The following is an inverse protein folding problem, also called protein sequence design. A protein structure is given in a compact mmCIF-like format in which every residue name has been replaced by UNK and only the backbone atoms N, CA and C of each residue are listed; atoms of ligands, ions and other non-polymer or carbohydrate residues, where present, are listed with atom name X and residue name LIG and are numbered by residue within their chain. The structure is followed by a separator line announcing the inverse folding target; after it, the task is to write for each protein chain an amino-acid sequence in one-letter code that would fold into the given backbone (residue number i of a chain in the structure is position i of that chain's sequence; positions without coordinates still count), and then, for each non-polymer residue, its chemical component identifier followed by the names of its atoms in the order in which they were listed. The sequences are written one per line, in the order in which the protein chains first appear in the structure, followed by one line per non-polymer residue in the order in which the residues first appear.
data_IF_614786867182
#
_entry.id   IF_614786867182
#
_cell.length_a   1.000
_cell.length_b   1.000
_cell.length_c   1.000
_cell.angle_alpha   90.00
_cell.angle_beta   90.00
_cell.angle_gamma   90.00
#
_symmetry.space_group_name_H-M   'P 1'
#
loop_
_entity.id
_entity.type
_entity.pdbx_description
1 polymer ?
#
# COMPACT_ATOMS: atom_id res chain seq x y z
N UNK A 1 -24.01 -67.35 -55.55
CA UNK A 1 -24.11 -65.97 -55.67
C UNK A 1 -23.33 -65.53 -54.18
N UNK A 2 -23.24 -64.41 -54.86
CA UNK A 2 -22.83 -63.26 -54.30
C UNK A 2 -21.99 -62.69 -53.00
N UNK A 3 -20.74 -62.69 -52.94
CA UNK A 3 -19.58 -62.33 -52.45
C UNK A 3 -19.51 -60.75 -52.29
N UNK A 4 -19.41 -60.24 -51.09
CA UNK A 4 -19.48 -58.87 -50.75
C UNK A 4 -17.79 -58.70 -50.25
N UNK A 5 -17.29 -57.64 -50.65
CA UNK A 5 -15.56 -57.45 -50.24
C UNK A 5 -15.39 -56.90 -48.82
N UNK A 6 -14.42 -57.36 -48.18
CA UNK A 6 -14.31 -57.52 -47.07
C UNK A 6 -13.05 -56.20 -46.99
N UNK A 7 -13.55 -55.63 -48.51
CA UNK A 7 -12.00 -54.35 -48.51
C UNK A 7 -12.12 -53.41 -48.09
N UNK A 8 -13.60 -53.00 -47.99
CA UNK A 8 -13.70 -51.34 -48.40
C UNK A 8 -14.35 -50.69 -46.83
N UNK A 9 -14.36 -51.37 -45.68
CA UNK A 9 -14.86 -51.18 -44.08
C UNK A 9 -12.84 -50.84 -43.49
N UNK A 10 -12.13 -51.31 -43.90
CA UNK A 10 -10.40 -50.63 -43.76
C UNK A 10 -9.76 -49.85 -43.82
N UNK A 11 -10.51 -49.07 -45.55
CA UNK A 11 -9.97 -48.20 -45.53
C UNK A 11 -10.91 -46.46 -45.35
N UNK A 12 -11.74 -46.92 -44.47
CA UNK A 12 -12.39 -45.69 -44.04
C UNK A 12 -12.06 -45.37 -42.95
N UNK A 13 -11.86 -46.79 -41.79
CA UNK A 13 -11.19 -46.64 -40.43
C UNK A 13 -9.85 -45.63 -40.37
N UNK A 14 -8.97 -46.12 -41.26
CA UNK A 14 -7.53 -46.02 -41.50
C UNK A 14 -7.79 -44.22 -42.10
N UNK A 15 -8.56 -43.86 -42.46
CA UNK A 15 -9.05 -42.12 -43.02
C UNK A 15 -9.49 -41.60 -41.89
N UNK A 16 -9.93 -41.98 -41.11
CA UNK A 16 -10.66 -41.22 -39.89
C UNK A 16 -9.33 -41.01 -38.76
N UNK A 17 -8.35 -41.96 -38.50
CA UNK A 17 -7.60 -42.02 -37.24
C UNK A 17 -6.33 -40.81 -37.59
N UNK A 18 -6.34 -41.15 -39.48
CA UNK A 18 -5.01 -39.88 -39.78
C UNK A 18 -5.69 -38.77 -39.61
N UNK A 19 -6.92 -38.35 -39.86
CA UNK A 19 -7.84 -36.91 -39.43
C UNK A 19 -7.56 -36.44 -38.12
N UNK A 20 -7.76 -37.70 -37.28
CA UNK A 20 -7.78 -37.24 -35.99
C UNK A 20 -6.74 -37.05 -35.29
N UNK A 21 -5.72 -37.54 -35.52
CA UNK A 21 -4.16 -37.55 -35.39
C UNK A 21 -3.83 -36.04 -35.52
N UNK A 22 -4.32 -35.27 -36.73
CA UNK A 22 -3.57 -34.53 -37.32
C UNK A 22 -4.17 -33.41 -36.81
N UNK A 23 -5.68 -32.93 -36.44
CA UNK A 23 -6.31 -32.26 -35.85
C UNK A 23 -6.10 -32.07 -34.04
N UNK A 24 -5.52 -33.51 -33.68
CA UNK A 24 -5.40 -33.46 -32.11
C UNK A 24 -3.28 -32.63 -32.06
N UNK A 25 -2.74 -32.73 -33.28
CA UNK A 25 -1.34 -32.74 -33.49
C UNK A 25 -1.21 -30.84 -33.08
N UNK A 26 -2.40 -30.49 -34.34
CA UNK A 26 -2.68 -28.73 -34.56
C UNK A 26 -3.23 -28.15 -33.48
N UNK A 27 -4.04 -28.72 -32.37
CA UNK A 27 -4.56 -28.29 -31.23
C UNK A 27 -3.40 -28.35 -30.06
N UNK A 28 -2.00 -29.68 -30.08
CA UNK A 28 -1.54 -30.04 -29.08
C UNK A 28 -0.08 -28.33 -29.46
N UNK A 29 0.16 -28.35 -30.67
CA UNK A 29 1.23 -27.16 -31.57
C UNK A 29 0.14 -25.29 -31.02
N UNK A 30 -0.86 -25.54 -30.76
CA UNK A 30 -1.94 -24.31 -30.23
C UNK A 30 -1.54 -24.34 -28.66
N UNK A 31 -1.35 -24.76 -28.05
CA UNK A 31 -0.84 -25.02 -26.24
C UNK A 31 0.19 -24.49 -25.85
N UNK A 32 1.50 -24.45 -26.79
CA UNK A 32 2.82 -24.50 -26.61
C UNK A 32 3.19 -23.04 -26.61
N UNK A 33 2.55 -21.86 -27.12
CA UNK A 33 2.80 -20.61 -26.80
C UNK A 33 2.14 -19.82 -25.90
N UNK A 34 2.79 -20.03 -24.66
CA UNK A 34 2.50 -18.38 -24.13
C UNK A 34 2.74 -17.36 -24.42
N UNK A 35 2.12 -16.55 -25.42
CA UNK A 35 2.25 -15.32 -26.09
C UNK A 35 2.16 -14.48 -24.72
N UNK A 36 2.95 -14.21 -23.86
CA UNK A 36 3.16 -12.23 -23.67
C UNK A 36 2.11 -12.10 -24.38
N UNK A 37 1.09 -11.80 -24.25
CA UNK A 37 0.26 -10.66 -25.53
C UNK A 37 1.01 -9.04 -24.69
N UNK A 38 2.78 -8.66 -25.38
CA UNK A 38 2.51 -7.13 -25.29
C UNK A 38 1.22 -6.76 -26.14
N UNK A 39 0.50 -6.38 -25.38
CA UNK A 39 -1.10 -5.49 -26.19
C UNK A 39 -0.56 -4.13 -26.68
N UNK A 40 -0.35 -4.63 -27.95
CA UNK A 40 0.27 -3.24 -29.01
C UNK A 40 -0.93 -2.86 -29.36
N UNK A 41 -1.22 -1.86 -28.78
CA UNK A 41 -2.28 -0.84 -28.50
C UNK A 41 -2.01 0.31 -28.07
N UNK A 42 -2.86 2.06 -28.39
CA UNK A 42 -2.82 2.78 -26.88
C UNK A 42 -3.50 2.23 -25.55
N UNK A 43 -2.33 2.71 -24.94
CA UNK A 43 -2.34 2.72 -23.62
C UNK A 43 -3.10 3.74 -22.73
N UNK A 44 -4.36 3.51 -21.96
CA UNK A 44 -4.99 4.48 -21.72
C UNK A 44 -5.56 4.18 -19.84
N UNK A 45 -5.08 5.30 -18.93
CA UNK A 45 -5.56 5.29 -17.41
C UNK A 45 -6.33 6.56 -17.11
N UNK A 46 -6.98 6.28 -16.49
CA UNK A 46 -7.87 7.61 -15.65
C UNK A 46 -7.87 7.53 -14.10
N UNK A 47 -6.93 8.23 -13.73
CA UNK A 47 -6.43 8.32 -11.98
C UNK A 47 -7.48 9.17 -11.73
N UNK A 48 -7.66 9.02 -10.08
CA UNK A 48 -8.60 9.81 -9.30
C UNK A 48 -8.23 10.81 -8.99
N UNK A 49 -8.02 11.94 -9.94
CA UNK A 49 -7.95 13.46 -10.23
C UNK A 49 -9.11 13.58 -11.10
N UNK A 50 -9.31 12.46 -12.20
CA UNK A 50 -10.14 12.36 -13.21
C UNK A 50 -9.41 13.02 -14.43
N UNK A 51 -7.86 12.98 -14.51
CA UNK A 51 -6.88 12.84 -15.58
C UNK A 51 -6.41 11.65 -16.40
N UNK A 52 -7.03 11.53 -17.32
CA UNK A 52 -6.85 10.60 -18.58
C UNK A 52 -5.50 11.04 -19.08
N UNK A 53 -4.30 9.53 -18.88
CA UNK A 53 -3.08 9.62 -19.15
C UNK A 53 -3.02 9.20 -20.88
N UNK A 54 -2.80 8.92 -21.89
CA UNK A 54 -2.50 8.10 -23.19
C UNK A 54 -1.18 8.16 -23.55
N UNK A 55 -0.60 6.69 -23.61
CA UNK A 55 0.19 6.42 -24.39
C UNK A 55 0.11 5.55 -25.84
N UNK A 56 1.34 5.80 -26.63
CA UNK A 56 1.13 4.73 -27.96
C UNK A 56 1.12 3.43 -27.38
N UNK A 57 2.11 3.36 -26.54
CA UNK A 57 2.23 1.49 -25.58
C UNK A 57 2.29 1.91 -24.61
N UNK A 58 2.00 0.51 -24.02
CA UNK A 58 2.01 0.57 -21.99
C UNK A 58 3.00 0.76 -21.38
N UNK A 59 3.41 1.76 -20.82
CA UNK A 59 4.82 2.19 -20.03
C UNK A 59 5.27 0.97 -19.06
N UNK A 60 6.76 1.29 -19.70
CA UNK A 60 7.70 0.52 -19.11
C UNK A 60 8.48 1.28 -18.33
N UNK A 61 8.44 2.16 -18.27
CA UNK A 61 9.72 2.95 -17.59
C UNK A 61 9.05 4.10 -16.28
N UNK A 62 9.00 3.08 -15.15
CA UNK A 62 7.83 3.48 -14.16
C UNK A 62 8.79 4.60 -13.05
N UNK A 63 8.57 5.80 -13.12
CA UNK A 63 9.72 6.74 -11.83
C UNK A 63 7.84 6.65 -10.42
N UNK A 64 7.98 6.18 -9.47
CA UNK A 64 7.45 6.04 -8.48
C UNK A 64 7.59 6.96 -7.20
N UNK A 65 6.65 7.70 -6.56
CA UNK A 65 6.83 8.09 -5.04
C UNK A 65 6.65 6.57 -4.18
N UNK A 66 7.38 7.12 -2.95
CA UNK A 66 8.15 5.87 -2.25
C UNK A 66 6.88 5.05 -1.76
N UNK A 67 5.77 5.36 -1.59
CA UNK A 67 4.34 4.94 -1.39
C UNK A 67 3.80 3.95 -2.33
N UNK A 68 3.75 4.86 -3.29
CA UNK A 68 2.70 4.29 -4.54
C UNK A 68 4.09 3.21 -5.37
N UNK A 69 5.67 3.16 -4.91
CA UNK A 69 6.75 2.34 -5.14
C UNK A 69 6.48 1.24 -4.95
N UNK A 70 5.96 1.36 -3.49
CA UNK A 70 5.80 -0.06 -2.50
C UNK A 70 4.38 -0.88 -2.72
N UNK A 71 3.70 -0.13 -3.08
CA UNK A 71 2.76 -0.70 -3.35
C UNK A 71 2.78 -1.73 -5.17
N UNK A 72 3.05 -0.72 -5.60
CA UNK A 72 3.77 -1.48 -7.20
C UNK A 72 4.57 -2.63 -7.12
N UNK A 73 5.22 -3.21 -6.22
CA UNK A 73 6.49 -3.40 -6.11
C UNK A 73 5.99 -4.83 -5.10
N UNK A 74 4.77 -4.92 -4.22
CA UNK A 74 4.64 -5.54 -3.57
C UNK A 74 3.47 -6.78 -4.99
N UNK A 75 2.97 -5.96 -5.98
CA UNK A 75 2.12 -6.94 -7.28
C UNK A 75 3.10 -7.27 -8.07
N UNK A 76 4.57 -6.90 -7.88
CA UNK A 76 5.38 -7.51 -9.05
C UNK A 76 6.20 -6.32 -9.95
N UNK A 77 5.54 -5.11 -9.46
CA UNK A 77 6.25 -4.19 -11.03
C UNK A 77 7.34 -3.26 -10.03
N UNK A 78 8.60 -3.92 -10.47
CA UNK A 78 9.62 -3.01 -9.86
C UNK A 78 9.80 -1.66 -10.82
N UNK A 79 9.89 -0.40 -10.22
CA UNK A 79 10.07 0.84 -10.56
C UNK A 79 11.88 1.24 -11.17
N UNK A 80 11.82 2.14 -12.24
CA UNK A 80 13.09 2.21 -13.02
C UNK A 80 13.47 3.73 -12.08
N UNK A 81 13.02 4.12 -11.09
CA UNK A 81 13.57 5.25 -9.98
C UNK A 81 12.18 5.24 -9.40
N UNK A 82 12.73 5.67 -8.41
CA UNK A 82 11.95 6.11 -6.74
C UNK A 82 12.54 7.72 -6.26
N UNK A 83 11.23 8.25 -6.08
CA UNK A 83 11.69 9.87 -5.48
C UNK A 83 11.23 9.26 -4.04
N UNK A 84 11.39 9.58 -2.56
CA UNK A 84 11.02 9.22 -1.79
C UNK A 84 11.10 9.98 -0.74
N UNK A 85 10.18 10.23 0.54
CA UNK A 85 10.49 11.30 1.61
C UNK A 85 11.81 10.95 2.39
N UNK A 86 12.33 9.35 2.55
CA UNK A 86 13.34 9.73 3.73
C UNK A 86 14.27 8.70 2.56
N UNK A 87 15.74 8.75 2.89
CA UNK A 87 16.33 8.38 2.84
C UNK A 87 16.36 6.15 2.60
N UNK A 88 16.92 5.63 1.23
CA UNK A 88 16.18 4.78 1.16
C UNK A 88 16.30 3.12 1.96
N UNK A 89 17.63 3.64 2.80
CA UNK A 89 18.24 2.35 3.57
C UNK A 89 17.36 2.57 5.46
N UNK A 90 16.50 3.96 5.19
CA UNK A 90 15.51 4.30 6.48
C UNK A 90 14.34 4.72 6.14
N UNK A 91 13.88 3.98 5.02
CA UNK A 91 12.52 4.14 4.29
C UNK A 91 11.66 3.17 4.38
N UNK A 92 10.92 2.92 5.77
CA UNK A 92 10.13 1.83 6.12
C UNK A 92 9.49 1.03 4.73
N UNK A 93 9.30 1.98 4.04
CA UNK A 93 7.94 1.84 2.82
C UNK A 93 8.90 0.82 1.66
N UNK A 94 10.21 1.37 1.95
CA UNK A 94 11.34 0.45 0.76
C UNK A 94 11.98 -0.82 1.46
N UNK A 95 11.61 -1.10 2.77
CA UNK A 95 12.30 -2.28 3.74
C UNK A 95 12.43 -3.63 3.01
N UNK A 96 12.92 -4.14 2.64
CA UNK A 96 12.69 -5.83 2.22
C UNK A 96 12.71 -5.65 0.89
N UNK A 97 12.81 -4.65 0.07
CA UNK A 97 13.24 -4.41 -1.66
C UNK A 97 14.57 -4.89 -1.90
N UNK A 98 14.38 -5.54 -2.92
CA UNK A 98 16.04 -5.54 -3.77
C UNK A 98 15.75 -4.23 -4.58
N UNK A 99 16.65 -2.82 -4.39
CA UNK A 99 16.28 -1.63 -5.54
C UNK A 99 17.76 -1.43 -5.91
N UNK A 100 18.34 -2.28 -6.09
CA UNK A 100 19.35 -2.57 -7.48
C UNK A 100 19.22 -2.60 -8.61
N UNK A 101 19.76 -1.34 -9.04
CA UNK A 101 19.51 -0.62 -10.04
C UNK A 101 17.82 0.55 -10.35
N UNK A 102 17.17 0.69 -9.03
CA UNK A 102 16.32 1.62 -9.27
C UNK A 102 17.37 2.69 -9.02
N UNK A 103 16.78 3.98 -9.86
CA UNK A 103 17.40 5.26 -9.68
C UNK A 103 16.78 5.79 -8.27
N UNK A 104 17.82 6.39 -7.74
CA UNK A 104 17.10 7.44 -6.30
C UNK A 104 16.93 8.67 -6.88
N UNK A 105 16.07 9.20 -7.76
CA UNK A 105 15.30 10.51 -8.02
C UNK A 105 15.15 11.32 -6.65
N UNK A 106 15.20 11.32 -5.22
CA UNK A 106 15.42 11.96 -4.26
C UNK A 106 15.26 10.60 -3.17
N UNK A 107 15.49 11.62 -2.18
CA UNK A 107 15.79 10.84 -0.77
C UNK A 107 15.49 11.98 0.73
N UNK A 108 14.42 12.66 -0.16
CA UNK A 108 13.92 13.53 0.72
C UNK A 108 12.68 14.20 0.68
N UNK A 109 11.52 14.26 0.84
CA UNK A 109 10.43 14.90 0.66
C UNK A 109 10.53 16.37 -0.03
N UNK A 110 9.94 16.18 -1.39
CA UNK A 110 9.86 17.39 -2.40
C UNK A 110 10.81 17.75 -2.96
N UNK A 111 11.98 17.13 -2.72
CA UNK A 111 13.53 17.21 -3.04
C UNK A 111 13.96 16.56 -4.75
N UNK A 112 13.01 16.83 -5.54
CA UNK A 112 12.81 15.81 -6.33
C UNK A 112 14.59 16.55 -7.76
N UNK A 113 14.98 15.00 -7.59
CA UNK A 113 16.38 15.58 -8.75
C UNK A 113 15.97 15.24 -10.49
N UNK A 114 15.69 16.77 -11.27
CA UNK A 114 15.42 16.60 -12.08
C UNK A 114 16.28 16.16 -13.23
N UNK A 115 17.13 15.73 -12.85
CA UNK A 115 18.63 15.16 -13.95
C UNK A 115 18.85 13.69 -13.87
N UNK A 116 18.56 13.40 -12.50
CA UNK A 116 18.21 11.95 -12.28
C UNK A 116 17.16 11.16 -13.10
N UNK A 117 15.93 11.90 -12.45
CA UNK A 117 14.44 11.72 -13.01
C UNK A 117 14.69 11.65 -14.48
N UNK A 118 14.93 12.78 -15.26
CA UNK A 118 15.03 12.95 -16.86
C UNK A 118 16.24 11.34 -17.60
N UNK A 119 17.38 10.92 -16.63
CA UNK A 119 18.23 10.08 -17.11
C UNK A 119 17.59 8.78 -16.83
N UNK A 120 16.69 8.53 -15.83
CA UNK A 120 16.24 7.26 -15.42
C UNK A 120 14.79 7.28 -16.75
N UNK A 121 14.75 8.24 -18.01
CA UNK A 121 14.05 8.50 -19.00
C UNK A 121 12.45 7.17 -18.61
N UNK A 122 11.64 8.24 -17.59
CA UNK A 122 10.48 7.52 -17.69
C UNK A 122 9.45 8.10 -18.76
N UNK A 123 8.84 6.73 -18.61
CA UNK A 123 7.41 7.11 -19.53
C UNK A 123 5.90 7.21 -18.41
N UNK A 124 5.97 6.64 -17.58
CA UNK A 124 4.90 6.98 -16.59
C UNK A 124 5.38 7.86 -15.32
N UNK A 125 4.97 8.19 -14.43
CA UNK A 125 5.15 8.65 -12.91
C UNK A 125 4.38 8.56 -12.38
N UNK A 126 4.09 7.67 -11.14
CA UNK A 126 3.37 7.51 -10.11
C UNK A 126 3.39 7.87 -8.62
N UNK A 127 2.60 8.52 -8.03
CA UNK A 127 2.17 8.92 -7.09
C UNK A 127 0.86 8.91 -6.47
N UNK A 128 0.66 9.63 -5.38
CA UNK A 128 -0.87 9.68 -4.68
C UNK A 128 -0.90 10.81 -4.57
N UNK A 129 -2.46 11.08 -4.22
CA UNK A 129 -3.11 12.44 -3.77
C UNK A 129 -3.53 12.53 -2.27
N UNK A 130 -4.08 13.71 -2.01
CA UNK A 130 -5.00 13.86 -1.11
C UNK A 130 -6.03 14.98 -1.72
N UNK A 131 -7.37 14.56 -1.76
CA UNK A 131 -7.95 16.06 -2.56
C UNK A 131 -8.07 16.90 -1.30
N UNK A 132 -8.23 16.73 -0.15
CA UNK A 132 -8.34 17.61 1.20
C UNK A 132 -7.24 19.07 0.94
N UNK A 133 -6.02 18.60 0.14
CA UNK A 133 -4.75 19.67 0.55
C UNK A 133 -5.04 20.51 -1.13
N UNK A 134 -4.74 21.72 -0.71
CA UNK A 134 -4.19 22.76 -2.19
C UNK A 134 -2.68 22.78 -1.87
N UNK A 135 -2.51 22.27 -3.39
CA UNK A 135 -1.37 22.35 -4.13
C UNK A 135 -0.87 21.24 -5.63
N UNK A 136 0.43 20.58 -4.85
CA UNK A 136 1.23 19.55 -5.80
C UNK A 136 0.49 18.22 -5.32
N UNK A 137 0.46 17.12 -5.81
CA UNK A 137 0.58 15.81 -5.58
C UNK A 137 1.43 15.29 -4.95
N UNK A 138 1.13 14.27 -3.83
CA UNK A 138 2.14 13.87 -2.75
C UNK A 138 3.72 13.71 -3.50
N UNK A 139 4.90 14.13 -3.05
CA UNK A 139 5.82 13.92 -3.63
C UNK A 139 7.01 15.23 -3.96
N UNK A 140 5.83 16.54 -4.40
CA UNK A 140 6.34 17.64 -4.72
C UNK A 140 6.74 18.43 -3.93
N UNK A 141 7.36 19.35 -3.81
CA UNK A 141 7.62 20.84 -2.70
C UNK A 141 6.65 21.48 -3.00
N UNK A 142 6.53 21.85 -4.65
CA UNK A 142 5.52 22.95 -5.44
C UNK A 142 5.11 22.46 -6.60
N UNK A 143 3.78 23.35 -6.98
CA UNK A 143 3.55 23.26 -8.19
C UNK A 143 4.02 23.11 -9.85
N UNK A 144 5.47 24.55 -9.27
CA UNK A 144 6.47 24.55 -10.63
C UNK A 144 7.67 23.36 -10.42
N UNK A 145 7.62 22.60 -9.06
CA UNK A 145 8.46 21.43 -9.39
C UNK A 145 7.54 19.97 -10.34
N UNK A 146 6.06 20.01 -9.94
CA UNK A 146 5.44 18.89 -10.66
C UNK A 146 5.54 19.28 -12.12
N UNK A 147 4.95 20.81 -12.70
CA UNK A 147 5.28 21.11 -13.66
C UNK A 147 6.10 20.53 -15.12
N UNK A 148 7.21 20.96 -13.62
CA UNK A 148 8.50 20.30 -14.31
C UNK A 148 8.87 18.96 -14.79
N UNK A 149 8.32 18.30 -13.98
CA UNK A 149 8.40 16.77 -14.03
C UNK A 149 7.38 15.88 -15.09
N UNK A 150 5.93 16.60 -15.05
CA UNK A 150 5.29 16.26 -16.15
C UNK A 150 5.50 16.62 -17.78
N UNK A 151 6.50 17.80 -17.97
CA UNK A 151 7.28 17.49 -18.94
C UNK A 151 7.93 16.80 -19.49
N UNK A 152 8.36 15.82 -18.67
CA UNK A 152 9.53 14.41 -18.58
C UNK A 152 8.63 13.18 -19.12
N UNK A 153 7.42 13.26 -18.22
CA UNK A 153 6.45 12.06 -17.84
C UNK A 153 5.06 12.58 -17.72
N UNK A 154 4.01 11.71 -17.90
CA UNK A 154 3.15 11.59 -16.98
C UNK A 154 2.64 11.93 -16.19
N UNK A 155 1.98 11.96 -15.24
CA UNK A 155 1.79 11.85 -13.74
C UNK A 155 0.03 11.05 -13.77
N UNK A 156 0.46 10.00 -12.91
CA UNK A 156 -1.18 9.60 -12.54
C UNK A 156 -0.91 8.93 -10.96
N UNK A 157 -2.00 9.60 -10.21
CA UNK A 157 -2.02 10.10 -9.03
C UNK A 157 -3.29 9.24 -8.49
N UNK A 158 -3.05 8.53 -7.57
CA UNK A 158 -4.16 7.67 -6.59
C UNK A 158 -4.56 8.24 -5.24
N UNK A 159 -6.01 8.68 -4.99
CA UNK A 159 -6.54 9.15 -3.93
C UNK A 159 -6.05 7.67 -2.79
N UNK A 160 -5.15 8.83 -1.87
CA UNK A 160 -4.74 7.98 -0.71
C UNK A 160 -5.71 8.22 0.76
N UNK A 161 -7.11 8.93 0.25
CA UNK A 161 -7.63 9.21 1.82
C UNK A 161 -9.05 8.53 1.23
N UNK A 162 -9.11 7.19 0.39
CA UNK A 162 -10.33 7.14 0.62
C UNK A 162 -9.62 5.60 1.64
N UNK A 163 -10.90 4.43 1.51
CA UNK A 163 -10.69 3.22 2.30
C UNK A 163 -9.56 2.91 2.13
N UNK A 164 -8.79 1.92 3.04
CA UNK A 164 -7.90 1.65 2.63
C UNK A 164 -7.50 0.24 1.79
N UNK A 165 -8.24 -0.60 1.60
CA UNK A 165 -9.19 -1.77 0.62
C UNK A 165 -9.59 -1.25 -0.84
N UNK A 166 -9.76 -0.18 -0.69
CA UNK A 166 -9.84 0.53 -2.16
C UNK A 166 -8.61 1.53 -2.54
N UNK A 167 -7.84 1.91 -1.91
CA UNK A 167 -6.84 2.53 -2.33
C UNK A 167 -5.96 1.33 -2.95
N UNK A 168 -5.83 0.17 -2.25
CA UNK A 168 -4.93 -1.02 -2.37
C UNK A 168 -5.46 -1.44 -4.09
N UNK A 169 -6.55 -1.59 -4.06
CA UNK A 169 -7.64 -2.12 -5.29
C UNK A 169 -7.19 -1.57 -6.18
N UNK A 170 -7.48 0.38 -6.10
CA UNK A 170 -6.66 1.31 -7.00
C UNK A 170 -5.02 0.52 -7.97
N UNK A 171 -4.22 0.86 -7.14
CA UNK A 171 -3.29 0.14 -7.05
C UNK A 171 -3.02 -1.08 -7.89
N UNK A 172 -3.97 -1.76 -7.52
CA UNK A 172 -4.03 -3.39 -8.60
C UNK A 172 -4.30 -3.17 -9.73
N UNK A 173 -5.97 -2.18 -9.99
CA UNK A 173 -6.15 -1.93 -10.92
C UNK A 173 -4.97 -0.94 -12.64
N UNK A 174 -4.36 -0.19 -12.10
CA UNK A 174 -3.03 0.30 -12.31
C UNK A 174 -1.56 -0.65 -12.71
N UNK A 175 -1.29 -1.32 -11.62
CA UNK A 175 -0.96 -2.66 -12.27
C UNK A 175 -0.99 -3.64 -13.18
N UNK A 176 -2.52 -3.90 -12.84
CA UNK A 176 -3.45 -4.91 -14.37
C UNK A 176 -3.06 -4.06 -15.61
N UNK A 177 -3.46 -2.66 -15.51
CA UNK A 177 -3.04 -1.85 -16.83
C UNK A 177 -1.70 -1.98 -17.57
N UNK A 178 -0.92 -1.87 -16.25
CA UNK A 178 0.46 -1.94 -16.78
C UNK A 178 1.11 -3.46 -16.87
N UNK A 179 0.00 -4.02 -17.25
CA UNK A 179 0.41 -6.05 -17.55
C UNK A 179 1.07 -6.83 -16.27
N UNK A 180 0.15 -6.51 -15.08
CA UNK A 180 0.35 -7.26 -13.85
C UNK A 180 -0.62 -8.42 -13.86
N UNK A 181 -0.24 -10.00 -13.40
CA UNK A 181 -0.76 -10.88 -13.74
C UNK A 181 -1.27 -10.73 -11.86
N UNK A 182 -3.22 -10.00 -11.87
CA UNK A 182 -3.21 -10.24 -10.53
C UNK A 182 -4.07 -11.43 -10.53
N UNK A 183 -4.14 -12.07 -10.77
CA UNK A 183 -4.30 -14.28 -10.66
C UNK A 183 -2.99 -14.73 -10.39
N UNK A 184 -1.89 -14.01 -10.76
CA UNK A 184 -0.51 -14.74 -9.99
C UNK A 184 -0.70 -15.27 -8.42
N UNK A 185 0.10 -16.45 -8.16
CA UNK A 185 0.01 -16.71 -6.73
C UNK A 185 0.08 -15.82 -5.81
N UNK A 186 1.27 -14.77 -6.09
CA UNK A 186 2.17 -13.56 -5.29
C UNK A 186 0.45 -12.89 -4.76
N UNK A 187 -0.62 -12.04 -5.40
CA UNK A 187 -1.06 -11.74 -5.53
C UNK A 187 -2.09 -12.12 -4.85
N UNK A 188 -2.59 -13.68 -5.54
CA UNK A 188 -3.93 -14.44 -4.42
C UNK A 188 -3.89 -14.96 -3.20
N UNK A 189 -2.36 -14.63 -3.05
CA UNK A 189 -1.87 -15.10 -1.39
C UNK A 189 -2.15 -14.25 -0.46
N UNK A 190 -0.95 -13.21 -1.00
CA UNK A 190 -1.63 -11.65 -0.63
C UNK A 190 -3.09 -11.56 0.52
N UNK A 191 -3.88 -11.18 -1.15
CA UNK A 191 -5.54 -11.36 -0.88
C UNK A 191 -5.82 -12.76 0.55
N UNK A 192 -5.30 -13.65 0.23
CA UNK A 192 -6.02 -14.77 1.19
C UNK A 192 -5.80 -14.18 2.83
N UNK A 193 -4.37 -14.00 2.93
CA UNK A 193 -3.70 -13.25 4.52
C UNK A 193 -4.56 -12.24 4.72
N UNK A 194 -4.57 -11.65 3.83
CA UNK A 194 -5.76 -10.18 4.41
C UNK A 194 -7.08 -11.00 4.84
N UNK A 195 -7.20 -11.59 4.53
CA UNK A 195 -8.93 -12.45 4.59
C UNK A 195 -8.71 -12.79 5.77
N UNK A 196 -7.76 -13.38 6.21
CA UNK A 196 -7.34 -14.61 7.26
C UNK A 196 -7.15 -14.08 9.16
N UNK A 197 -6.59 -12.52 8.42
CA UNK A 197 -5.97 -11.67 9.72
C UNK A 197 -6.75 -10.74 10.06
N UNK A 198 -7.63 -10.36 8.72
CA UNK A 198 -8.90 -9.30 8.95
C UNK A 198 -9.58 -10.36 9.92
N UNK A 199 -10.08 -11.78 9.51
CA UNK A 199 -11.44 -12.26 10.32
C UNK A 199 -10.48 -12.44 11.62
N UNK A 200 -9.04 -12.56 12.06
CA UNK A 200 -8.80 -12.90 13.63
C UNK A 200 -8.78 -11.69 14.15
N UNK A 201 -8.44 -10.48 13.41
CA UNK A 201 -8.77 -8.82 14.18
C UNK A 201 -10.35 -9.09 14.63
N UNK A 202 -11.52 -9.31 13.80
CA UNK A 202 -12.16 -9.26 14.14
C UNK A 202 -13.09 -10.34 15.60
N UNK A 203 -12.13 -11.19 15.33
CA UNK A 203 -12.43 -12.45 16.49
C UNK A 203 -11.34 -11.53 17.76
N UNK A 204 -10.48 -11.58 18.08
CA UNK A 204 -9.52 -10.74 18.52
C UNK A 204 -10.65 -9.34 19.10
N UNK A 205 -10.75 -8.49 18.85
CA UNK A 205 -11.69 -7.36 19.44
C UNK A 205 -13.32 -7.80 19.67
N UNK A 206 -13.81 -8.57 19.12
CA UNK A 206 -14.68 -9.33 19.76
C UNK A 206 -15.05 -9.96 20.92
N UNK A 207 -13.71 -10.25 21.23
CA UNK A 207 -13.52 -11.06 23.14
C UNK A 207 -13.24 -10.07 23.98
N UNK A 208 -12.76 -8.31 23.39
CA UNK A 208 -12.72 -7.47 23.86
C UNK A 208 -12.95 -6.33 23.75
N UNK A 209 -14.53 -6.33 23.85
CA UNK A 209 -15.21 -5.32 23.29
C UNK A 209 -14.86 -3.67 23.82
N UNK A 210 -14.31 -4.30 24.92
CA UNK A 210 -14.34 -2.33 25.75
C UNK A 210 -12.82 -2.38 25.53
N UNK A 211 -11.78 -2.94 25.34
CA UNK A 211 -10.27 -2.54 25.00
C UNK A 211 -10.01 -1.21 23.71
N UNK A 212 -9.47 -0.28 24.59
CA UNK A 212 -9.34 0.88 23.83
C UNK A 212 -7.96 1.03 23.05
N UNK A 213 -7.77 1.53 22.23
CA UNK A 213 -6.34 1.78 21.49
C UNK A 213 -6.19 3.40 21.08
N UNK A 214 -4.73 3.87 21.29
CA UNK A 214 -4.25 5.02 20.73
C UNK A 214 -3.04 4.93 20.03
N UNK A 215 -3.54 5.87 18.36
CA UNK A 215 -2.52 5.85 17.97
C UNK A 215 -1.67 7.14 17.90
N UNK A 216 0.01 7.09 18.30
CA UNK A 216 0.57 8.11 19.01
C UNK A 216 2.04 8.39 18.04
N UNK A 217 2.04 9.50 17.14
CA UNK A 217 3.67 9.98 17.25
C UNK A 217 4.64 11.13 18.16
N UNK A 218 5.29 10.62 18.88
CA UNK A 218 6.31 11.64 19.60
C UNK A 218 7.18 12.74 18.51
N UNK A 219 7.71 13.80 19.03
CA UNK A 219 8.34 14.40 17.97
C UNK A 219 9.36 15.49 18.85
N UNK A 220 10.18 15.17 18.91
CA UNK A 220 10.94 16.48 19.67
C UNK A 220 10.98 17.74 19.79
N UNK A 221 10.84 18.22 20.93
CA UNK A 221 10.17 19.15 21.23
C UNK A 221 9.13 19.86 20.78
N UNK A 222 7.99 19.02 20.41
CA UNK A 222 7.20 18.96 20.20
C UNK A 222 5.63 17.98 20.99
N UNK A 223 6.14 17.21 21.29
CA UNK A 223 5.54 16.23 22.17
C UNK A 223 4.55 15.67 21.75
N UNK A 224 3.46 14.65 22.33
CA UNK A 224 2.67 13.62 21.66
C UNK A 224 1.35 13.86 21.02
N UNK A 225 1.69 13.29 20.12
CA UNK A 225 0.65 13.78 18.89
C UNK A 225 0.18 12.64 18.69
N UNK A 226 -1.42 12.52 19.21
CA UNK A 226 -2.51 11.69 19.20
C UNK A 226 -3.14 11.39 17.78
N UNK A 227 -3.13 10.33 16.85
CA UNK A 227 -3.82 10.10 15.78
C UNK A 227 -5.25 10.23 15.52
N UNK A 228 -5.91 10.80 14.68
CA UNK A 228 -7.18 10.93 14.43
C UNK A 228 -7.85 9.63 13.29
N UNK A 229 -8.36 8.93 14.08
CA UNK A 229 -8.82 7.53 12.81
C UNK A 229 -9.98 7.66 12.21
N UNK A 230 -10.80 8.74 12.27
CA UNK A 230 -11.83 9.56 11.15
C UNK A 230 -10.69 9.93 9.75
N UNK A 231 -9.74 10.79 9.79
CA UNK A 231 -8.80 11.01 8.80
C UNK A 231 -7.63 10.06 8.56
N UNK A 232 -7.38 8.85 9.17
CA UNK A 232 -6.62 7.62 8.57
C UNK A 232 -7.08 6.54 8.57
N UNK A 233 -6.63 6.07 7.02
CA UNK A 233 -7.41 4.99 6.01
C UNK A 233 -7.06 3.51 7.30
N UNK A 234 -5.59 3.34 7.25
CA UNK A 234 -5.43 2.30 8.25
C UNK A 234 -6.23 2.48 9.58
N UNK A 235 -6.53 3.49 10.33
CA UNK A 235 -7.10 3.74 11.87
C UNK A 235 -8.59 3.48 11.64
N UNK A 236 -9.07 3.92 10.49
CA UNK A 236 -10.45 3.85 10.04
C UNK A 236 -11.06 2.01 9.78
N UNK A 237 -9.73 1.52 9.14
CA UNK A 237 -9.53 0.00 8.82
C UNK A 237 -10.02 -0.82 10.22
N UNK A 238 -8.89 -0.61 10.89
CA UNK A 238 -8.88 -0.79 12.11
C UNK A 238 -10.16 -0.70 13.60
N UNK A 239 -11.11 0.36 12.40
CA UNK A 239 -12.44 0.57 13.94
C UNK A 239 -13.50 -0.48 13.21
N UNK A 240 -12.96 -0.28 11.73
CA UNK A 240 -14.02 -1.65 10.85
C UNK A 240 -13.99 -2.95 11.42
N UNK A 241 -13.03 -3.03 11.84
CA UNK A 241 -12.51 -4.61 12.00
C UNK A 241 -12.87 -4.56 13.90
N UNK A 242 -13.69 -3.99 14.34
CA UNK A 242 -14.49 -3.69 15.50
C UNK A 242 -13.50 -3.07 17.18
N UNK A 243 -12.19 -2.71 16.53
CA UNK A 243 -11.20 -2.20 17.72
C UNK A 243 -11.36 -0.48 17.63
N UNK A 244 -11.68 -0.11 19.06
CA UNK A 244 -12.25 1.07 19.64
C UNK A 244 -10.61 1.93 19.58
N UNK A 245 -10.70 2.71 19.11
CA UNK A 245 -9.78 3.78 19.05
C UNK A 245 -10.42 5.35 20.15
N UNK A 246 -8.90 5.53 20.01
CA UNK A 246 -9.22 7.04 20.98
C UNK A 246 -9.71 7.99 19.94
N UNK A 247 -10.40 8.99 19.95
CA UNK A 247 -10.82 9.45 19.35
C UNK A 247 -10.23 11.60 19.99
N UNK A 248 -9.58 11.66 19.21
CA UNK A 248 -9.36 12.99 19.65
C UNK A 248 -10.44 14.12 19.66
N UNK A 249 -10.55 15.07 20.17
CA UNK A 249 -11.70 16.31 20.31
C UNK A 249 -11.12 17.58 19.82
N UNK A 250 -10.23 17.86 19.67
CA UNK A 250 -9.54 19.18 19.41
C UNK A 250 -9.40 18.72 18.04
N UNK A 251 -10.34 19.75 17.22
CA UNK A 251 -9.68 19.61 15.56
C UNK A 251 -8.27 20.39 15.72
N UNK A 252 -7.87 20.11 14.61
CA UNK A 252 -6.33 20.74 14.14
C UNK A 252 -7.19 21.86 13.90
N UNK A 253 -6.45 23.02 14.16
CA UNK A 253 -6.66 24.39 14.20
C UNK A 253 -6.49 24.45 12.81
N UNK A 254 -5.58 24.19 12.11
CA UNK A 254 -5.00 24.70 10.63
C UNK A 254 -4.64 23.41 9.53
N UNK A 255 -5.80 22.47 9.54
CA UNK A 255 -5.43 21.49 8.78
C UNK A 255 -5.19 21.73 7.41
N UNK A 256 -5.22 23.25 6.87
CA UNK A 256 -4.53 23.84 5.56
C UNK A 256 -3.26 24.45 6.12
N UNK A 257 -2.66 24.30 6.76
CA UNK A 257 -1.29 25.21 7.10
C UNK A 257 -0.12 24.32 7.63
N UNK A 258 -0.56 22.68 7.77
CA UNK A 258 0.87 22.31 8.32
C UNK A 258 0.62 20.55 7.78
N UNK A 259 0.57 20.09 7.09
CA UNK A 259 0.86 18.72 6.64
C UNK A 259 1.25 17.60 7.34
N UNK A 260 1.90 18.10 8.59
CA UNK A 260 2.79 17.20 9.37
C UNK A 260 1.70 17.05 10.85
N UNK A 261 0.31 18.03 10.93
CA UNK A 261 -0.02 17.71 11.71
C UNK A 261 -1.84 18.00 11.04
N UNK A 262 -1.74 17.27 9.96
CA UNK A 262 -3.22 16.80 9.13
C UNK A 262 -4.12 15.82 9.92
N UNK A 263 -3.69 14.43 10.38
CA UNK A 263 -4.41 13.85 11.09
C UNK A 263 -4.13 13.53 12.55
N UNK A 264 -3.25 14.69 13.07
CA UNK A 264 -2.86 14.51 14.30
C UNK A 264 -3.76 15.80 15.46
N UNK A 265 -4.02 15.34 16.38
CA UNK A 265 -3.50 16.40 17.79
C UNK A 265 -2.23 16.24 18.63
N UNK A 266 -2.30 17.53 18.20
CA UNK A 266 -1.01 17.75 18.98
C UNK A 266 -0.79 18.31 20.30
N UNK A 267 -0.43 17.80 20.90
CA UNK A 267 -0.28 17.61 23.05
C UNK A 267 1.60 17.99 23.38
N UNK A 268 1.45 18.65 24.24
CA UNK A 268 2.48 18.69 25.07
C UNK A 268 2.60 17.49 25.82
N UNK A 269 3.80 17.25 26.08
CA UNK A 269 3.94 15.79 26.64
C UNK A 269 3.29 15.64 28.46
N UNK A 270 3.11 17.01 28.76
CA UNK A 270 2.40 16.98 29.83
C UNK A 270 1.12 16.60 29.78
N UNK A 271 0.50 16.79 28.67
CA UNK A 271 -1.32 16.74 28.71
C UNK A 271 -0.60 14.80 27.77
N UNK A 272 0.06 14.26 28.26
CA UNK A 272 0.11 12.53 27.58
C UNK A 272 -1.06 11.58 27.93
N UNK A 273 -1.30 11.86 29.29
CA UNK A 273 -2.63 10.97 29.97
C UNK A 273 -4.38 11.67 29.79
N UNK A 274 -3.95 12.75 28.75
CA UNK A 274 -5.49 13.11 28.43
C UNK A 274 -6.39 12.04 27.42
N UNK A 275 -5.66 11.12 26.99
CA UNK A 275 -6.66 9.92 26.78
C UNK A 275 -5.91 8.71 26.80
N UNK A 276 -6.47 8.47 27.41
CA UNK A 276 -5.65 7.14 28.22
C UNK A 276 -6.41 6.25 27.50
N UNK A 277 -5.90 5.12 27.33
CA UNK A 277 -6.18 4.06 26.68
C UNK A 277 -4.85 2.39 26.91
N UNK A 278 -5.71 1.09 26.55
CA UNK A 278 -5.16 -0.01 27.29
C UNK A 278 -3.80 -0.53 26.27
N UNK A 279 -3.86 -0.15 25.07
CA UNK A 279 -3.34 -0.30 24.15
C UNK A 279 -2.32 1.07 23.03
N UNK A 280 -1.12 0.98 23.42
CA UNK A 280 -0.63 1.90 22.15
C UNK A 280 -0.02 1.69 21.33
N UNK A 281 -0.28 1.93 19.93
CA UNK A 281 0.06 2.11 18.78
C UNK A 281 1.12 3.16 18.77
N UNK A 282 2.63 2.92 18.38
CA UNK A 282 3.57 3.76 18.34
C UNK A 282 4.11 4.18 17.00
N UNK A 283 4.41 5.33 16.50
CA UNK A 283 5.13 5.72 15.37
C UNK A 283 6.54 5.35 15.29
N UNK A 284 6.60 4.45 14.09
CA UNK A 284 8.09 4.00 13.87
C UNK A 284 8.91 4.72 12.63
N UNK A 285 8.18 6.17 12.58
CA UNK A 285 8.63 7.35 11.64
C UNK A 285 9.98 7.41 11.70
N UNK A 286 11.20 7.66 10.92
CA UNK A 286 12.48 7.95 11.21
C UNK A 286 12.75 9.79 12.00
N UNK A 287 11.21 10.38 11.30
CA UNK A 287 11.64 11.96 12.73
C UNK A 287 10.61 11.76 13.69
N UNK A 288 9.96 10.57 14.02
CA UNK A 288 9.83 10.24 15.33
C UNK A 288 10.58 9.99 16.05
N UNK A 289 10.57 10.26 18.03
CA UNK A 289 11.08 9.73 19.03
C UNK A 289 10.87 8.16 18.87
N UNK A 290 11.59 7.42 18.94
CA UNK A 290 11.61 6.11 19.25
C UNK A 290 11.86 5.35 20.66
N UNK A 291 11.21 4.39 20.90
CA UNK A 291 10.72 4.13 22.11
C UNK A 291 12.05 4.49 23.36
N UNK A 292 12.97 4.21 22.84
CA UNK A 292 14.37 4.67 23.86
C UNK A 292 14.27 6.08 24.17
N UNK A 293 13.97 7.05 23.64
CA UNK A 293 13.77 8.29 23.45
C UNK A 293 12.71 8.59 24.44
N UNK A 294 11.44 7.77 24.32
CA UNK A 294 10.24 8.00 25.22
C UNK A 294 10.55 7.35 26.69
N UNK A 295 11.35 6.42 26.54
CA UNK A 295 11.52 6.07 28.26
C UNK A 295 12.14 6.98 28.94
N UNK A 296 12.72 8.02 28.76
CA UNK A 296 13.21 9.32 29.05
C UNK A 296 12.12 10.76 29.65
N UNK A 297 11.07 10.11 29.00
CA UNK A 297 9.94 11.38 29.24
C UNK A 297 9.32 10.68 29.92
N UNK A 298 8.98 11.54 31.72
CA UNK A 298 8.53 10.91 33.10
C UNK A 298 6.90 10.87 32.52
N UNK A 299 6.32 11.47 31.89
CA UNK A 299 4.91 11.83 32.07
C UNK A 299 4.55 10.42 30.72
N UNK A 300 5.45 9.92 30.04
CA UNK A 300 5.23 8.72 28.89
C UNK A 300 5.22 7.41 30.16
N UNK A 301 5.79 7.49 30.88
CA UNK A 301 5.81 6.52 31.46
C UNK A 301 4.83 6.61 32.52
N UNK A 302 3.98 7.54 33.13
CA UNK A 302 2.50 7.39 33.96
C UNK A 302 1.60 6.78 32.94
N UNK A 303 1.20 6.50 31.61
CA UNK A 303 0.17 5.96 30.97
C UNK A 303 0.16 4.37 31.02
N UNK A 304 -0.59 4.12 31.04
CA UNK A 304 -1.62 2.73 31.62
C UNK A 304 -0.70 1.67 31.25
N UNK A 305 -0.70 1.84 29.44
CA UNK A 305 -0.82 1.15 28.37
C UNK A 305 1.00 1.02 28.28
N UNK A 306 1.75 1.87 28.46
CA UNK A 306 3.57 1.75 28.77
C UNK A 306 3.60 1.16 30.57
N UNK A 307 3.01 0.99 31.05
CA UNK A 307 3.17 0.57 32.44
C UNK A 307 3.02 -1.27 32.09
N UNK A 308 1.95 -1.34 31.65
CA UNK A 308 1.74 -2.40 31.11
C UNK A 308 2.46 -3.18 30.30
N UNK A 309 3.05 -2.64 29.22
CA UNK A 309 3.82 -3.27 28.44
C UNK A 309 3.26 -3.22 27.00
N UNK A 310 2.06 -2.61 26.68
CA UNK A 310 0.96 -2.75 25.71
C UNK A 310 1.32 -1.96 24.89
N UNK A 311 2.40 -1.97 24.08
CA UNK A 311 2.90 -1.14 22.73
C UNK A 311 3.16 -2.05 21.83
N UNK A 312 2.64 -1.59 20.57
CA UNK A 312 2.86 -2.04 18.68
C UNK A 312 3.37 -1.05 18.00
N UNK A 313 4.60 -1.33 17.39
CA UNK A 313 4.71 -0.13 16.31
C UNK A 313 3.88 -0.35 15.22
N UNK A 314 3.79 1.25 14.64
CA UNK A 314 2.42 1.36 13.74
C UNK A 314 2.87 2.26 12.92
N UNK A 315 2.75 1.67 11.80
CA UNK A 315 3.03 2.42 10.14
C UNK A 315 2.09 3.58 10.06
N UNK A 316 2.52 4.83 10.32
CA UNK A 316 1.60 5.75 10.29
C UNK A 316 1.45 6.23 8.70
N UNK A 317 2.40 6.11 7.69
CA UNK A 317 2.34 5.71 6.38
C UNK A 317 1.30 4.51 5.94
N UNK A 318 0.78 4.80 5.27
CA UNK A 318 -0.46 3.75 5.08
C UNK A 318 0.08 2.53 4.06
N UNK A 319 -0.22 1.08 4.37
CA UNK A 319 0.59 -0.06 3.72
C UNK A 319 -0.55 0.42 2.32
N UNK A 320 -0.71 0.40 1.13
CA UNK A 320 -0.98 0.07 0.13
C UNK A 320 -0.40 -1.23 -0.55
N UNK A 321 -0.47 -2.13 0.12
CA UNK A 321 -1.28 -3.47 -0.34
C UNK A 321 -1.66 -4.40 0.59
N UNK A 322 -1.91 -5.28 0.56
CA UNK A 322 -2.17 -6.57 0.67
C UNK A 322 -1.22 -7.36 1.70
N UNK A 323 -0.22 -7.48 1.32
CA UNK A 323 0.78 -8.21 1.91
C UNK A 323 1.35 -7.60 3.32
N UNK A 324 1.70 -5.89 3.66
CA UNK A 324 1.74 -5.17 4.23
C UNK A 324 0.83 -5.25 5.18
N UNK A 325 -0.49 -4.86 4.64
CA UNK A 325 -1.37 -4.73 5.67
C UNK A 325 -1.89 -6.25 6.26
N UNK A 326 -1.51 -7.27 5.39
CA UNK A 326 -1.94 -8.77 6.58
C UNK A 326 -1.03 -8.18 7.82
N UNK A 327 0.44 -8.10 7.68
CA UNK A 327 0.94 -7.99 8.68
C UNK A 327 0.68 -7.43 9.35
N UNK A 328 0.22 -6.04 9.41
CA UNK A 328 -0.11 -5.27 10.45
C UNK A 328 -1.04 -5.35 11.36
N UNK A 329 -2.33 -6.00 10.40
CA UNK A 329 -3.18 -7.13 10.66
C UNK A 329 -3.27 -8.35 11.64
N UNK A 330 -2.09 -9.12 11.61
CA UNK A 330 -1.51 -9.91 12.10
C UNK A 330 -1.50 -9.54 13.64
N UNK A 331 -0.25 -8.63 13.77
CA UNK A 331 0.51 -8.22 14.73
C UNK A 331 -0.22 -7.70 15.73
N UNK A 332 -1.37 -6.80 15.09
CA UNK A 332 -2.55 -5.89 15.67
C UNK A 332 -3.51 -7.11 16.55
N UNK A 333 -3.89 -7.91 16.01
CA UNK A 333 -4.64 -9.09 16.43
C UNK A 333 -4.36 -9.80 17.76
N UNK A 334 -2.71 -10.08 17.67
CA UNK A 334 -1.81 -10.46 18.53
C UNK A 334 -1.69 -9.78 19.49
N UNK A 335 -1.36 -8.77 19.18
CA UNK A 335 -1.46 -6.99 20.37
C UNK A 335 -3.04 -7.33 21.49
N UNK A 336 -4.12 -7.34 20.69
CA UNK A 336 -5.16 -7.34 21.31
C UNK A 336 -5.66 -8.93 21.95
N UNK A 337 -5.47 -9.86 21.44
CA UNK A 337 -5.45 -10.97 22.11
C UNK A 337 -4.99 -10.92 23.86
N UNK A 338 -3.59 -10.59 23.65
CA UNK A 338 -2.82 -10.41 24.79
C UNK A 338 -3.00 -9.40 25.93
N UNK A 339 -3.66 -8.45 25.15
CA UNK A 339 -3.23 -7.21 25.88
C UNK A 339 -4.98 -6.86 26.93
N UNK A 340 -4.71 -6.58 28.06
CA UNK A 340 -5.94 -6.28 29.72
C UNK A 340 -5.88 -4.61 29.53
N UNK A 341 -7.27 -4.64 29.90
CA UNK A 341 -7.41 -3.37 30.45
C UNK A 341 -7.08 -3.17 31.09
N UNK A 342 -6.39 -2.02 31.59
CA UNK A 342 -5.47 -1.06 31.90
C UNK A 342 -6.03 0.50 32.73
N UNK A 343 -7.11 0.55 31.86
CA UNK A 343 -7.66 1.96 31.79
C UNK A 343 -8.78 2.42 32.84
N UNK A 344 -9.22 0.61 33.26
CA UNK A 344 -10.70 0.53 33.89
C UNK A 344 -11.74 1.28 33.46
N UNK A 345 -12.13 1.80 32.14
CA UNK A 345 -12.83 2.19 31.46
C UNK A 345 -14.01 1.12 31.41
N UNK A 346 -15.18 1.70 32.42
CA UNK A 346 -16.63 0.59 32.27
C UNK A 346 -17.26 0.46 30.94
#
# INVERSE_FOLDING_TARGET
MSGMSRGRFIGLVIAGIVVAAVVVAAILTQFGKSSSSTTSGPWTFTDDRGVTVSRESQPQRIVAYDLAASALMHIGLKPVGIFAAFPFDKNPQLAGFDLSGVAKVSEAYGDVNLETLAAAQPDLIVTIFDPRLTGPVIGFRDKATQEKVEQLAPIVAIDSTKDLTQVIERFEQLGSALGVDLKGQRVTAAHQRFEAASARLRAATAAKPDLTAAAVAAQPGLGLAYARPDLNPTLRLYQKLGLRMVQPEDEPADIKQNYNGFFYEMNSFELAGRYPADLILYSELPVAMDLKALEAVPTWQTLPAVKAGQLLPWRVLDPFSYELLSEDLENLANAVEHAKDVTGTP
#
